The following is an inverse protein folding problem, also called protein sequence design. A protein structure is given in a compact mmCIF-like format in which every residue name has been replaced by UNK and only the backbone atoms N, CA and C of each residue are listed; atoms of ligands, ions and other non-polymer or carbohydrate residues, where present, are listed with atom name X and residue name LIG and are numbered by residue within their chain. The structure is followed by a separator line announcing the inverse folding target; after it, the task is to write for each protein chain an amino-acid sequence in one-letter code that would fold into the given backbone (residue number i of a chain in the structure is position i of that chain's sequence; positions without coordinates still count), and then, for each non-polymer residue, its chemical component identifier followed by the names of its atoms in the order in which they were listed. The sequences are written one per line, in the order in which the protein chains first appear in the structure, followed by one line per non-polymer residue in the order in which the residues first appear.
data_IF_291653390013
#
_entry.id   IF_291653390013
#
_cell.length_a   1.000
_cell.length_b   1.000
_cell.length_c   1.000
_cell.angle_alpha   90.00
_cell.angle_beta   90.00
_cell.angle_gamma   90.00
#
_symmetry.space_group_name_H-M   'P 1'
#
loop_
_entity.id
_entity.type
_entity.pdbx_description
1 polymer ?
#
# COMPACT_ATOMS: atom_id res chain seq x y z
N UNK A 1 -43.47 -71.20 4.47
CA UNK A 1 -41.65 -71.84 4.12
C UNK A 1 -41.34 -70.38 3.46
N UNK A 2 -40.17 -69.64 4.05
CA UNK A 2 -39.83 -68.47 3.54
C UNK A 2 -39.21 -68.41 2.07
N UNK A 3 -39.45 -67.52 0.81
CA UNK A 3 -38.24 -67.26 -0.20
C UNK A 3 -38.40 -66.07 -0.07
N UNK A 4 -37.26 -65.73 0.19
CA UNK A 4 -36.61 -63.91 0.16
C UNK A 4 -36.49 -63.82 -1.56
N UNK A 5 -36.84 -62.85 -2.34
CA UNK A 5 -35.99 -62.61 -3.62
C UNK A 5 -35.93 -61.43 -3.17
N UNK A 6 -34.63 -61.04 -3.11
CA UNK A 6 -33.60 -59.70 -3.01
C UNK A 6 -33.93 -58.60 -4.33
N UNK A 7 -34.92 -57.96 -4.09
CA UNK A 7 -34.72 -57.07 -5.63
C UNK A 7 -33.58 -55.56 -5.17
N UNK A 8 -32.38 -55.89 -5.87
CA UNK A 8 -31.54 -54.55 -6.06
C UNK A 8 -31.71 -53.73 -6.54
N UNK A 9 -32.13 -52.73 -6.11
CA UNK A 9 -32.67 -51.45 -6.35
C UNK A 9 -31.19 -50.55 -6.27
N UNK A 10 -30.85 -50.64 -7.21
CA UNK A 10 -29.32 -49.92 -7.62
C UNK A 10 -30.35 -48.33 -7.72
N UNK A 11 -29.89 -47.26 -6.45
CA UNK A 11 -29.68 -46.39 -6.81
C UNK A 11 -28.96 -45.61 -7.25
N UNK A 12 -28.97 -44.91 -8.29
CA UNK A 12 -28.06 -43.97 -8.66
C UNK A 12 -28.53 -42.35 -7.78
N UNK A 13 -27.36 -42.59 -7.09
CA UNK A 13 -27.40 -41.27 -5.91
C UNK A 13 -26.80 -40.42 -6.99
N UNK A 14 -27.53 -39.34 -7.89
CA UNK A 14 -27.50 -38.08 -8.78
C UNK A 14 -26.35 -37.41 -7.31
N UNK A 15 -25.05 -37.77 -7.14
CA UNK A 15 -24.75 -36.61 -6.47
C UNK A 15 -24.66 -35.00 -7.23
N UNK A 16 -24.83 -34.00 -7.05
CA UNK A 16 -25.13 -32.88 -7.17
C UNK A 16 -23.97 -32.29 -7.28
N UNK A 17 -22.11 -32.29 -7.85
CA UNK A 17 -21.38 -31.15 -7.12
C UNK A 17 -21.81 -30.11 -7.63
N UNK A 18 -22.17 -30.01 -6.15
CA UNK A 18 -22.22 -27.90 -6.17
C UNK A 18 -21.13 -27.77 -6.60
N UNK A 19 -20.83 -27.08 -7.51
CA UNK A 19 -19.65 -26.34 -8.03
C UNK A 19 -19.30 -24.95 -7.50
N UNK A 20 -19.33 -25.05 -6.19
CA UNK A 20 -18.93 -23.60 -5.46
C UNK A 20 -18.12 -22.59 -6.40
N UNK A 21 -18.84 -21.37 -7.03
CA UNK A 21 -17.50 -20.49 -7.76
C UNK A 21 -16.86 -20.40 -7.05
N UNK A 22 -15.09 -20.89 -6.90
CA UNK A 22 -14.20 -20.14 -6.34
C UNK A 22 -14.07 -18.53 -6.80
N UNK A 23 -14.69 -18.05 -6.33
CA UNK A 23 -14.27 -16.70 -6.34
C UNK A 23 -12.52 -16.43 -6.54
N UNK A 24 -11.50 -16.29 -7.54
CA UNK A 24 -10.33 -16.05 -7.54
C UNK A 24 -10.53 -14.89 -6.50
N UNK A 25 -10.11 -14.63 -5.38
CA UNK A 25 -9.90 -13.49 -4.68
C UNK A 25 -8.46 -12.98 -5.71
N UNK A 26 -8.65 -11.64 -5.88
CA UNK A 26 -7.44 -10.54 -6.74
C UNK A 26 -6.19 -10.18 -5.86
N UNK A 27 -5.05 -9.79 -5.92
CA UNK A 27 -4.05 -9.78 -5.66
C UNK A 27 -4.65 -7.78 -4.96
N UNK A 28 -4.89 -6.97 -5.77
CA UNK A 28 -5.79 -6.14 -5.31
C UNK A 28 -6.68 -6.23 -4.16
N UNK A 29 -7.19 -7.19 -4.26
CA UNK A 29 -8.70 -7.30 -3.52
C UNK A 29 -7.54 -8.25 -1.96
N UNK A 30 -6.40 -8.85 -1.63
CA UNK A 30 -6.36 -9.07 -0.69
C UNK A 30 -6.37 -8.19 0.00
N UNK A 31 -6.11 -9.05 1.38
CA UNK A 31 -6.03 -8.09 2.87
C UNK A 31 -4.70 -8.00 3.26
N UNK A 32 -3.62 -8.15 2.70
CA UNK A 32 -2.21 -7.66 2.55
C UNK A 32 -1.79 -6.48 2.44
N UNK A 33 -1.30 -5.69 3.28
CA UNK A 33 -0.92 -4.62 3.18
C UNK A 33 0.59 -4.80 2.99
N UNK A 34 1.20 -4.75 1.71
CA UNK A 34 2.70 -4.52 1.51
C UNK A 34 3.66 -5.59 2.08
N UNK A 35 4.88 -5.38 2.35
CA UNK A 35 6.02 -6.24 2.56
C UNK A 35 6.44 -6.41 3.52
N UNK A 36 6.03 -6.94 4.83
CA UNK A 36 6.77 -6.57 6.31
C UNK A 36 8.40 -6.31 6.38
N UNK A 37 9.25 -5.65 7.06
CA UNK A 37 10.75 -5.74 7.27
C UNK A 37 11.34 -7.55 7.06
N UNK A 38 12.24 -7.98 6.26
CA UNK A 38 12.91 -9.29 6.68
C UNK A 38 13.59 -9.07 7.88
N UNK A 39 14.25 -10.32 8.43
CA UNK A 39 15.23 -10.25 9.11
C UNK A 39 16.08 -10.79 8.58
N UNK A 40 16.84 -9.98 8.60
CA UNK A 40 18.33 -9.68 7.99
C UNK A 40 19.60 -10.95 8.17
N UNK A 41 20.27 -11.63 7.27
CA UNK A 41 21.31 -12.30 7.48
C UNK A 41 22.82 -12.49 8.13
N UNK A 42 22.59 -11.21 8.58
CA UNK A 42 23.94 -10.55 9.33
C UNK A 42 23.43 -8.83 9.30
N UNK A 43 24.63 -8.76 10.52
CA UNK A 43 24.72 -7.24 10.78
C UNK A 43 25.87 -6.19 10.57
N UNK A 44 26.60 -6.83 9.90
CA UNK A 44 27.32 -5.91 9.18
C UNK A 44 26.66 -4.68 8.32
N UNK A 45 27.00 -3.65 7.97
CA UNK A 45 26.48 -2.37 7.38
C UNK A 45 26.46 -2.70 6.37
N UNK A 46 27.23 -3.37 5.70
CA UNK A 46 27.06 -4.39 3.80
C UNK A 46 25.51 -5.05 3.73
N UNK A 47 25.88 -6.21 4.85
CA UNK A 47 24.29 -7.03 5.03
C UNK A 47 23.10 -6.50 5.10
N UNK A 48 23.19 -5.52 5.97
CA UNK A 48 22.26 -4.54 6.26
C UNK A 48 21.57 -3.41 5.34
N UNK A 49 22.49 -3.29 4.70
CA UNK A 49 22.24 -2.36 3.09
C UNK A 49 21.42 -3.16 2.12
N UNK A 50 21.89 -4.47 1.95
CA UNK A 50 21.82 -5.30 1.44
C UNK A 50 19.87 -5.73 1.66
N UNK A 51 20.09 -6.10 2.64
CA UNK A 51 18.56 -6.15 3.13
C UNK A 51 17.55 -5.61 2.98
N UNK A 52 17.71 -4.10 3.18
CA UNK A 52 16.84 -3.17 2.97
C UNK A 52 16.81 -2.74 1.60
N UNK A 53 17.98 -3.16 0.84
CA UNK A 53 17.66 -3.15 -0.56
C UNK A 53 17.27 -4.11 -1.37
N UNK A 54 16.42 -5.79 -0.60
CA UNK A 54 16.20 -6.24 -1.21
C UNK A 54 14.26 -6.12 -0.68
N UNK A 55 14.28 -5.87 0.69
CA UNK A 55 12.56 -5.30 1.01
C UNK A 55 12.37 -4.43 0.35
N UNK A 56 13.20 -3.18 -0.39
CA UNK A 56 12.91 -2.45 -1.28
C UNK A 56 11.92 -2.59 -2.34
N UNK A 57 12.77 -3.98 -3.14
CA UNK A 57 12.79 -4.25 -4.32
C UNK A 57 11.49 -5.72 -4.36
N UNK A 58 11.08 -6.33 -2.96
CA UNK A 58 9.96 -6.89 -3.24
C UNK A 58 8.75 -6.42 -2.89
N UNK A 59 8.61 -4.91 -1.87
CA UNK A 59 7.64 -4.26 -1.93
C UNK A 59 7.11 -3.42 -3.30
N UNK A 60 8.41 -2.77 -3.98
CA UNK A 60 7.98 -2.68 -5.68
C UNK A 60 7.25 -3.21 -6.31
N UNK A 61 7.54 -4.68 -6.32
CA UNK A 61 7.04 -5.56 -7.24
C UNK A 61 5.64 -5.97 -7.00
N UNK A 62 5.03 -6.31 -5.23
CA UNK A 62 4.40 -6.31 -5.07
C UNK A 62 3.26 -4.65 -5.37
N UNK A 63 3.77 -4.18 -5.12
CA UNK A 63 3.07 -2.54 -5.61
C UNK A 63 2.77 -2.15 -7.04
N UNK A 64 3.88 -2.96 -7.89
CA UNK A 64 3.60 -3.04 -9.65
C UNK A 64 2.63 -4.13 -9.78
N UNK A 65 2.43 -5.35 -9.47
CA UNK A 65 1.69 -6.23 -9.63
C UNK A 65 0.02 -5.74 -9.08
N UNK A 66 0.08 -4.79 -8.17
CA UNK A 66 -1.63 -4.23 -7.53
C UNK A 66 -1.61 -3.41 -8.83
N UNK A 67 -0.73 -2.36 -9.18
CA UNK A 67 -1.18 -1.32 -10.11
C UNK A 67 -1.36 -1.59 -11.43
N UNK A 68 -0.75 -3.17 -11.81
CA UNK A 68 -0.86 -3.50 -12.96
C UNK A 68 -2.33 -4.05 -12.75
N UNK A 69 -3.47 -4.80 -12.15
CA UNK A 69 -4.48 -5.41 -11.87
C UNK A 69 -5.55 -4.11 -11.63
N UNK A 70 -5.06 -2.93 -10.96
CA UNK A 70 -6.13 -1.87 -10.94
C UNK A 70 -5.98 -1.38 -11.95
N UNK A 71 -5.14 -0.95 -13.17
CA UNK A 71 -5.30 -0.51 -14.69
C UNK A 71 -5.68 -1.28 -15.65
N UNK A 72 -5.76 -2.60 -15.63
CA UNK A 72 -6.61 -3.77 -16.27
C UNK A 72 -7.90 -3.56 -15.72
N UNK A 73 -8.82 -2.83 -14.65
CA UNK A 73 -9.85 -3.14 -14.28
C UNK A 73 -10.46 -1.74 -14.59
N UNK A 74 -9.62 -0.62 -14.72
CA UNK A 74 -10.18 0.39 -15.07
C UNK A 74 -11.08 1.05 -16.48
N UNK A 75 -11.53 1.73 -16.71
CA UNK A 75 -11.94 2.04 -18.13
C UNK A 75 -10.61 2.44 -18.60
N UNK A 76 -10.65 2.57 -19.67
CA UNK A 76 -9.12 3.01 -20.80
C UNK A 76 -9.15 4.82 -20.84
N UNK A 77 -10.23 5.22 -20.04
CA UNK A 77 -10.65 6.93 -20.67
C UNK A 77 -9.82 7.35 -19.54
N UNK A 78 -9.15 6.63 -18.36
CA UNK A 78 -8.95 7.26 -16.71
C UNK A 78 -7.43 6.07 -16.56
N UNK A 79 -6.89 5.36 -17.54
CA UNK A 79 -5.29 4.87 -17.28
C UNK A 79 -4.38 5.99 -17.37
N UNK A 80 -4.88 6.83 -18.75
CA UNK A 80 -3.85 7.93 -18.24
C UNK A 80 -3.62 8.96 -16.98
N UNK A 81 -5.03 9.12 -16.24
CA UNK A 81 -5.24 9.98 -14.86
C UNK A 81 -4.05 9.13 -13.95
N UNK A 82 -4.69 6.99 -14.01
CA UNK A 82 -3.90 6.53 -13.01
C UNK A 82 -2.02 6.53 -13.61
N UNK A 83 -1.61 6.40 -14.45
CA UNK A 83 -0.52 6.66 -14.83
C UNK A 83 0.07 7.79 -14.02
N UNK A 84 -0.29 9.29 -14.31
CA UNK A 84 0.10 10.10 -13.94
C UNK A 84 0.12 10.42 -12.47
N UNK A 85 -0.71 10.09 -11.76
CA UNK A 85 -0.94 9.41 -10.15
C UNK A 85 0.26 8.57 -9.67
N UNK A 86 0.43 7.82 -10.42
CA UNK A 86 1.94 6.89 -10.38
C UNK A 86 3.01 7.36 -10.15
N UNK A 87 3.66 8.32 -11.36
CA UNK A 87 4.78 9.24 -11.66
C UNK A 87 4.98 10.39 -10.33
N UNK A 88 3.52 11.04 -10.00
CA UNK A 88 3.94 11.92 -8.93
C UNK A 88 4.11 11.56 -7.29
N UNK A 89 3.32 9.85 -6.93
CA UNK A 89 3.80 9.45 -6.35
C UNK A 89 4.99 8.56 -6.16
N UNK A 90 5.58 8.25 -7.61
CA UNK A 90 6.70 7.76 -7.27
C UNK A 90 8.03 9.36 -7.21
N UNK A 91 7.35 10.14 -7.82
CA UNK A 91 8.46 11.28 -6.87
C UNK A 91 8.65 12.02 -5.66
N UNK A 92 7.38 11.36 -5.30
CA UNK A 92 6.77 12.24 -3.74
C UNK A 92 7.99 10.72 -3.00
N UNK A 93 7.80 9.63 -3.22
CA UNK A 93 8.66 8.77 -2.37
C UNK A 93 9.68 8.74 -2.81
N UNK A 94 10.27 8.95 -3.46
CA UNK A 94 11.64 9.36 -3.43
C UNK A 94 12.62 10.69 -3.23
N UNK A 95 11.43 11.67 -3.16
CA UNK A 95 11.72 12.93 -2.41
C UNK A 95 11.83 12.79 -1.18
N UNK A 96 11.17 12.19 0.00
CA UNK A 96 10.40 11.95 1.06
C UNK A 96 11.86 10.75 1.41
N UNK A 97 12.03 9.88 0.99
CA UNK A 97 12.93 9.25 1.61
C UNK A 97 14.58 9.54 1.39
N UNK A 98 14.50 10.46 0.21
CA UNK A 98 15.98 11.63 0.36
C UNK A 98 15.99 12.72 1.35
N UNK A 99 15.33 12.82 1.52
CA UNK A 99 15.06 13.83 2.63
C UNK A 99 15.15 13.39 4.09
N UNK A 100 14.38 12.53 4.12
CA UNK A 100 14.32 11.47 5.52
C UNK A 100 15.54 10.68 5.82
N UNK A 101 16.63 10.63 4.91
CA UNK A 101 18.36 10.41 4.74
C UNK A 101 19.08 11.23 4.56
N UNK A 102 18.55 12.63 4.53
CA UNK A 102 19.56 13.39 4.14
C UNK A 102 20.56 13.59 5.43
N UNK A 103 20.23 13.73 6.89
CA UNK A 103 20.89 13.74 7.82
C UNK A 103 22.53 12.74 7.97
N UNK A 104 22.18 11.31 7.27
CA UNK A 104 22.88 10.47 7.61
C UNK A 104 24.11 10.23 6.36
N UNK A 105 23.96 11.08 5.13
CA UNK A 105 24.60 11.76 3.98
C UNK A 105 26.65 11.62 3.82
N UNK A 106 26.52 10.54 3.69
CA UNK A 106 28.14 10.65 3.05
C UNK A 106 28.86 8.97 4.51
N UNK A 107 27.61 8.97 5.24
CA UNK A 107 28.19 7.82 6.20
C UNK A 107 27.49 6.18 5.53
N UNK A 108 27.85 5.45 5.87
CA UNK A 108 27.95 4.03 5.27
C UNK A 108 26.43 3.52 6.03
N UNK A 109 26.05 4.51 7.27
CA UNK A 109 24.64 3.98 7.03
C UNK A 109 23.05 5.10 5.95
N UNK A 110 23.66 5.80 5.53
CA UNK A 110 23.10 6.08 4.52
C UNK A 110 21.82 5.50 3.73
N UNK A 111 22.69 4.41 2.96
CA UNK A 111 22.34 3.52 1.91
C UNK A 111 20.77 2.61 3.26
N UNK A 112 21.26 2.16 4.40
CA UNK A 112 20.32 1.68 5.11
C UNK A 112 19.06 2.89 5.65
N UNK A 113 19.16 3.72 5.81
CA UNK A 113 17.83 4.34 6.26
C UNK A 113 16.98 4.68 4.59
N UNK A 114 17.80 5.37 3.63
CA UNK A 114 17.02 5.41 2.11
C UNK A 114 16.55 4.19 2.23
N UNK A 115 17.16 2.93 1.67
CA UNK A 115 16.37 1.38 0.74
C UNK A 115 15.29 1.44 2.23
N UNK A 116 15.49 1.27 3.77
CA UNK A 116 14.29 1.11 4.54
C UNK A 116 13.12 1.91 4.17
N UNK A 117 13.37 3.28 4.20
CA UNK A 117 12.21 3.88 3.61
C UNK A 117 11.06 3.60 2.67
N UNK A 118 11.99 3.17 2.09
CA UNK A 118 11.28 2.93 0.64
C UNK A 118 10.07 2.31 0.32
N UNK A 119 10.24 0.64 1.12
CA UNK A 119 8.85 -0.01 1.38
C UNK A 119 7.87 0.46 2.27
N UNK A 120 8.57 0.92 3.33
CA UNK A 120 7.05 1.65 4.37
C UNK A 120 6.71 2.14 3.16
N UNK A 121 6.70 3.61 2.98
CA UNK A 121 6.05 4.70 2.16
C UNK A 121 5.37 3.28 0.36
N UNK A 122 6.37 2.30 0.20
CA UNK A 122 5.63 1.72 -0.64
C UNK A 122 4.10 0.76 -0.37
N UNK A 123 4.63 0.30 0.93
CA UNK A 123 3.20 -0.59 1.52
C UNK A 123 2.03 0.75 1.80
N UNK A 124 2.54 2.17 1.97
CA UNK A 124 0.52 2.91 1.98
C UNK A 124 -0.07 2.92 0.61
N UNK A 125 1.38 3.02 -0.40
CA UNK A 125 0.78 3.02 -1.92
C UNK A 125 -0.42 2.05 -2.42
N UNK A 126 0.69 0.76 -1.71
CA UNK A 126 -0.26 -0.64 -1.83
C UNK A 126 -1.80 -0.84 -1.13
N UNK A 127 -1.80 -0.02 -0.07
CA UNK A 127 -2.96 0.04 0.80
C UNK A 127 -3.97 1.12 0.01
N UNK A 128 -3.25 2.30 -0.48
CA UNK A 128 -4.00 3.17 -1.50
C UNK A 128 -4.46 2.50 -2.66
N UNK A 129 -3.75 1.66 -3.80
CA UNK A 129 -4.43 0.95 -4.98
C UNK A 129 -5.18 0.13 -4.53
N UNK A 130 -5.21 -0.67 -3.21
CA UNK A 130 -6.25 -1.41 -3.09
C UNK A 130 -7.73 -0.69 -2.38
N UNK A 131 -7.63 0.60 -2.20
CA UNK A 131 -8.84 0.75 -1.68
C UNK A 131 -9.00 1.39 -0.25
N UNK A 132 -8.20 0.76 0.25
CA UNK A 132 -8.00 -0.01 1.75
C UNK A 132 -7.38 0.87 2.78
N UNK A 133 -8.01 1.05 3.90
CA UNK A 133 -7.22 2.02 5.30
C UNK A 133 -6.46 0.87 6.09
N UNK A 134 -5.21 0.79 6.62
CA UNK A 134 -4.91 0.46 8.06
C UNK A 134 -5.20 2.00 9.06
N UNK A 135 -6.06 3.06 9.01
CA UNK A 135 -6.41 3.57 9.99
C UNK A 135 -6.73 3.37 10.94
N UNK A 136 -5.88 3.50 12.29
CA UNK A 136 -6.23 3.05 13.59
C UNK A 136 -6.64 4.51 14.13
N UNK A 137 -6.24 5.37 13.66
CA UNK A 137 -6.59 7.16 14.14
C UNK A 137 -7.64 7.75 14.18
N UNK A 138 -8.25 8.50 14.85
CA UNK A 138 -9.14 8.83 14.24
C UNK A 138 -9.11 10.13 13.46
N UNK A 139 -9.75 10.93 12.54
CA UNK A 139 -9.58 11.76 11.28
C UNK A 139 -9.18 13.10 12.18
N UNK A 140 -10.00 13.42 13.12
CA UNK A 140 -9.31 14.70 13.70
C UNK A 140 -8.33 14.46 14.72
N UNK A 141 -7.98 13.67 15.30
CA UNK A 141 -6.74 13.22 16.06
C UNK A 141 -5.36 13.61 15.12
N UNK A 142 -4.94 12.71 13.75
CA UNK A 142 -4.61 12.46 12.87
C UNK A 142 -4.58 14.04 12.24
N UNK A 143 -5.30 15.44 12.17
CA UNK A 143 -5.38 16.18 11.69
C UNK A 143 -4.40 17.35 12.23
N UNK A 144 -5.00 17.41 13.62
CA UNK A 144 -4.31 17.46 14.66
C UNK A 144 -2.64 17.43 14.53
N UNK A 145 -2.73 16.33 14.79
CA UNK A 145 -1.08 15.98 14.86
C UNK A 145 -0.22 16.24 13.42
N UNK A 146 -0.94 15.92 12.26
CA UNK A 146 -0.38 16.11 11.31
C UNK A 146 -0.23 17.47 11.27
N UNK A 147 -1.14 18.61 11.16
CA UNK A 147 -0.61 20.55 11.62
C UNK A 147 0.11 20.35 12.51
N UNK A 148 0.42 19.91 13.56
CA UNK A 148 1.93 20.21 14.72
C UNK A 148 3.27 19.69 13.83
N UNK A 149 2.77 18.65 13.50
CA UNK A 149 4.43 18.31 12.89
C UNK A 149 4.54 19.14 11.98
N UNK A 150 4.17 19.60 10.92
CA UNK A 150 4.17 20.06 9.78
C UNK A 150 4.76 21.44 10.14
N UNK A 151 4.38 22.25 11.28
CA UNK A 151 4.85 23.55 11.88
C UNK A 151 6.25 23.47 12.33
N UNK A 152 6.83 22.41 12.72
CA UNK A 152 7.94 22.11 12.85
C UNK A 152 9.11 21.89 11.45
N UNK A 153 10.47 22.35 11.46
CA UNK A 153 11.27 22.30 10.58
C UNK A 153 11.02 22.46 9.19
N UNK A 154 10.35 23.59 9.47
CA UNK A 154 9.66 23.59 7.80
C UNK A 154 9.44 22.38 6.97
N UNK A 155 8.74 21.81 7.34
CA UNK A 155 8.70 20.29 6.48
C UNK A 155 6.99 20.73 5.62
N UNK A 156 6.89 21.65 6.09
CA UNK A 156 5.30 22.17 5.30
C UNK A 156 5.79 22.57 3.99
N UNK A 157 6.84 23.40 3.81
CA UNK A 157 7.63 24.16 2.62
C UNK A 157 8.52 22.76 1.93
N UNK A 158 8.65 21.80 2.63
CA UNK A 158 9.68 20.61 1.91
C UNK A 158 9.24 19.68 0.71
N UNK A 159 9.96 19.70 -0.35
CA UNK A 159 9.80 19.22 -1.84
C UNK A 159 9.08 17.99 -1.60
N UNK A 160 9.76 17.20 -0.61
CA UNK A 160 8.35 15.86 -0.21
C UNK A 160 7.06 16.20 -0.23
N UNK A 161 6.98 17.27 0.95
CA UNK A 161 5.16 18.10 1.58
C UNK A 161 4.85 18.40 0.33
N UNK A 162 5.64 18.74 -0.66
CA UNK A 162 4.28 19.51 -1.92
C UNK A 162 3.97 18.34 -2.93
N UNK A 163 5.20 17.51 -2.89
CA UNK A 163 4.84 16.39 -3.71
C UNK A 163 3.49 15.58 -2.87
N UNK A 164 3.42 15.09 -2.00
CA UNK A 164 2.52 14.68 -1.56
C UNK A 164 1.07 15.17 -1.45
N UNK A 165 1.42 16.72 -1.19
CA UNK A 165 -0.17 17.08 -1.66
C UNK A 165 -0.69 17.03 -2.59
N UNK A 166 0.27 17.04 -4.22
CA UNK A 166 0.05 17.14 -5.15
C UNK A 166 -0.76 15.59 -5.25
N UNK A 167 0.02 14.36 -5.01
CA UNK A 167 -0.55 12.84 -4.66
C UNK A 167 -1.55 13.10 -4.48
N UNK A 168 -1.61 13.25 -3.03
CA UNK A 168 -3.18 13.20 -1.88
C UNK A 168 -4.46 13.56 -2.88
N UNK A 169 -4.06 15.20 -3.54
CA UNK A 169 -5.30 15.68 -4.41
C UNK A 169 -5.75 14.78 -6.11
N UNK A 170 -4.64 14.46 -6.38
CA UNK A 170 -4.76 13.66 -7.87
C UNK A 170 -5.88 12.24 -7.28
N UNK A 171 -4.97 11.87 -6.37
CA UNK A 171 -5.61 10.28 -5.61
C UNK A 171 -7.15 10.23 -5.37
N UNK A 172 -6.96 11.15 -4.30
CA UNK A 172 -8.52 11.25 -4.00
C UNK A 172 -9.70 11.72 -5.21
N UNK A 173 -9.38 12.34 -5.69
CA UNK A 173 -10.06 12.80 -6.97
C UNK A 173 -10.30 12.02 -8.10
N UNK A 174 -9.46 10.88 -7.95
CA UNK A 174 -9.37 9.18 -9.01
C UNK A 174 -10.41 8.45 -8.24
N UNK A 175 -10.16 8.38 -6.60
CA UNK A 175 -10.81 7.03 -5.75
C UNK A 175 -11.98 7.36 -5.79
N UNK A 176 -12.61 8.68 -5.41
CA UNK A 176 -14.05 8.89 -5.90
C UNK A 176 -14.90 8.90 -6.66
N UNK A 177 -14.36 8.34 -7.90
CA UNK A 177 -14.98 7.88 -9.08
C UNK A 177 -14.75 6.13 -9.60
N UNK A 178 -13.82 5.80 -8.74
CA UNK A 178 -13.92 4.11 -8.54
C UNK A 178 -14.85 3.65 -8.27
N UNK A 179 -15.45 3.63 -6.79
CA UNK A 179 -15.95 2.95 -6.21
C UNK A 179 -17.63 3.37 -6.02
N UNK A 180 -18.42 2.28 -6.01
CA UNK A 180 -20.00 2.74 -5.81
C UNK A 180 -20.18 2.96 -4.29
N UNK A 181 -19.63 2.47 -3.88
CA UNK A 181 -19.83 2.69 -2.41
C UNK A 181 -18.95 3.59 -2.12
N UNK A 182 -19.52 4.52 -1.04
CA UNK A 182 -19.07 6.59 -1.07
C UNK A 182 -17.85 6.45 -0.65
N UNK A 183 -16.76 6.69 -1.16
CA UNK A 183 -15.65 7.17 -0.54
C UNK A 183 -15.49 8.51 -0.92
N UNK A 184 -16.38 9.05 0.00
CA UNK A 184 -16.33 10.90 -0.21
C UNK A 184 -14.65 11.77 -0.41
N UNK A 185 -14.60 12.43 -1.57
CA UNK A 185 -12.85 12.84 -1.54
C UNK A 185 -12.58 12.90 0.22
N UNK A 186 -13.12 13.48 0.59
CA UNK A 186 -12.99 13.23 2.32
C UNK A 186 -12.35 12.41 3.12
N UNK A 187 -12.95 11.20 2.63
CA UNK A 187 -12.76 9.92 3.37
C UNK A 187 -11.47 9.68 2.86
N UNK A 188 -11.19 9.68 1.84
CA UNK A 188 -9.70 8.96 1.12
C UNK A 188 -8.64 10.36 2.01
N UNK A 189 -8.91 11.51 1.87
CA UNK A 189 -8.07 12.61 2.79
C UNK A 189 -7.61 12.42 3.60
N UNK A 190 -8.67 11.11 4.60
CA UNK A 190 -8.15 10.78 6.15
C UNK A 190 -7.74 10.00 6.16
N UNK A 191 -8.03 9.24 4.94
CA UNK A 191 -7.08 7.85 5.07
C UNK A 191 -5.56 8.64 4.38
N UNK A 192 -5.57 8.81 3.69
CA UNK A 192 -3.75 9.64 3.33
C UNK A 192 -3.42 10.33 4.51
N UNK A 193 -3.77 10.77 4.97
CA UNK A 193 -3.57 12.10 6.21
C UNK A 193 -2.40 10.89 7.16
N UNK A 194 -3.33 10.12 7.77
CA UNK A 194 -2.52 9.18 8.68
C UNK A 194 -1.16 8.50 8.41
N UNK A 195 -1.32 8.05 6.87
CA UNK A 195 0.31 7.23 6.35
C UNK A 195 1.28 8.24 6.84
N UNK A 196 0.45 9.83 5.94
CA UNK A 196 1.44 10.90 5.91
C UNK A 196 2.30 11.39 7.27
N UNK A 197 1.46 11.47 8.20
CA UNK A 197 1.51 11.78 10.20
C UNK A 197 2.23 10.59 10.47
N UNK A 198 2.73 9.47 9.85
CA UNK A 198 3.43 8.42 10.96
C UNK A 198 4.81 8.88 9.84
N UNK A 199 4.99 8.93 8.48
CA UNK A 199 6.27 8.79 7.70
C UNK A 199 6.55 9.98 7.95
N UNK A 200 6.11 11.43 8.60
CA UNK A 200 6.82 12.47 8.88
C UNK A 200 7.21 12.71 10.50
N UNK A 201 6.80 11.38 11.30
CA UNK A 201 6.49 10.76 12.72
C UNK A 201 8.37 9.94 12.42
N UNK A 202 8.19 9.00 11.77
CA UNK A 202 9.44 8.40 11.45
C UNK A 202 10.29 9.46 10.99
N UNK A 203 10.12 9.96 10.33
CA UNK A 203 11.27 11.13 9.47
C UNK A 203 11.87 11.92 10.92
N UNK A 204 11.05 12.58 11.90
CA UNK A 204 11.35 13.13 13.04
C UNK A 204 12.27 12.63 13.86
N UNK A 205 11.72 11.60 14.36
CA UNK A 205 12.43 10.42 15.64
C UNK A 205 13.59 10.11 15.08
N UNK A 206 14.19 10.22 13.78
CA UNK A 206 15.80 9.87 13.28
C UNK A 206 16.35 11.50 13.41
N UNK A 207 16.40 12.47 13.42
CA UNK A 207 16.88 13.57 13.49
C UNK A 207 17.10 14.44 14.88
#
# INVERSE_FOLDING_TARGET
MKKILYALVIALSSTYMAVAPATSQTIANSKQFGVVPPACEGDTQMALNICASRWAKTADFLRSLIYEEVYRQIPEARQSQLKAIEQTWTSYRDTHCRESSAPFKGGSIYPLIYSSCLPNVTNDRIADLQGKSNSQLKPDETAQRLAKILSQGNLKDSSSQKLWQIYQAQHCQFDSLRFTESSSVKQCRDRLAESRLLQLEAMMSKR
#
